data_IF_637431938841
#
_entry.id   IF_637431938841
#
_cell.length_a   1.000
_cell.length_b   1.000
_cell.length_c   1.000
_cell.angle_alpha   90.00
_cell.angle_beta   90.00
_cell.angle_gamma   90.00
#
_symmetry.space_group_name_H-M   'P 1'
#
loop_
_entity.id
_entity.type
_entity.pdbx_description
1 polymer ?
#
# COMPACT_ATOMS: atom_id res chain seq x y z
N UNK A 1 7.88 -1.80 -2.92
CA UNK A 1 7.32 -1.91 -1.80
C UNK A 1 5.83 -0.72 -1.65
N UNK A 2 4.80 -1.10 -1.74
CA UNK A 2 3.54 -0.04 -1.35
C UNK A 2 3.20 -0.60 0.32
N UNK A 3 2.55 0.93 0.62
CA UNK A 3 2.29 1.21 2.08
C UNK A 3 1.00 0.66 2.56
N UNK A 4 0.03 0.23 3.60
CA UNK A 4 -0.61 -0.81 3.95
C UNK A 4 -2.06 0.78 3.80
N UNK A 5 -1.89 1.86 3.89
CA UNK A 5 -2.70 2.70 3.25
C UNK A 5 -2.93 3.12 2.06
N UNK A 6 -2.65 2.60 1.05
CA UNK A 6 -2.07 3.19 -0.28
C UNK A 6 -3.01 2.27 -1.07
N UNK A 7 -3.85 1.08 -0.79
CA UNK A 7 -4.79 1.16 -1.51
C UNK A 7 -5.96 1.27 -1.13
N UNK A 8 -6.07 1.52 0.80
CA UNK A 8 -7.67 2.06 1.10
C UNK A 8 -7.63 3.64 1.16
N UNK A 9 -6.78 4.02 0.88
CA UNK A 9 -6.83 6.07 0.41
C UNK A 9 -8.34 5.80 -0.07
N UNK A 10 -8.79 7.13 0.58
CA UNK A 10 -10.46 6.78 -0.35
C UNK A 10 -10.81 7.52 -1.63
N UNK A 11 -9.62 8.03 -2.35
CA UNK A 11 -9.70 8.40 -3.80
C UNK A 11 -9.18 7.44 -4.47
N UNK A 12 -8.74 5.85 -4.09
CA UNK A 12 -8.12 4.59 -4.95
C UNK A 12 -8.77 3.76 -5.02
N UNK A 13 -9.71 2.93 -3.47
CA UNK A 13 -10.28 1.70 -3.00
C UNK A 13 -9.81 0.65 -3.72
N UNK A 14 -8.54 0.37 -4.08
CA UNK A 14 -8.51 -0.64 -4.65
C UNK A 14 -8.09 -2.12 -4.54
N UNK A 15 -8.94 -2.99 -5.28
CA UNK A 15 -8.99 -4.35 -5.01
C UNK A 15 -7.68 -4.99 -4.72
N UNK A 16 -7.69 -5.89 -4.38
CA UNK A 16 -6.60 -7.12 -4.03
C UNK A 16 -5.26 -7.46 -5.20
N UNK A 17 -6.01 -7.39 -6.50
CA UNK A 17 -5.45 -7.67 -7.49
C UNK A 17 -4.64 -6.49 -8.31
N UNK A 18 -5.46 -5.33 -8.05
CA UNK A 18 -4.89 -3.82 -8.50
C UNK A 18 -3.88 -3.18 -7.47
N UNK A 19 -3.77 -3.76 -6.50
CA UNK A 19 -2.44 -3.64 -5.42
C UNK A 19 -1.64 -4.34 -5.69
N UNK A 20 -1.62 -5.79 -5.99
CA UNK A 20 -0.12 -6.46 -6.35
C UNK A 20 0.11 -5.92 -8.00
N UNK A 21 -0.69 -5.57 -9.01
CA UNK A 21 -0.42 -5.23 -10.31
C UNK A 21 0.13 -3.95 -10.07
N UNK A 22 0.13 -3.02 -8.99
CA UNK A 22 0.81 -1.92 -8.86
C UNK A 22 1.80 -1.54 -7.90
N UNK A 23 1.71 -2.95 -7.15
CA UNK A 23 3.08 -3.51 -6.68
C UNK A 23 4.43 -3.85 -7.29
N UNK A 24 4.04 -4.54 -8.41
CA UNK A 24 5.05 -4.89 -9.30
C UNK A 24 5.57 -3.73 -10.21
N UNK A 25 4.37 -3.24 -10.85
CA UNK A 25 4.93 -2.25 -11.45
C UNK A 25 5.72 -1.02 -10.81
N UNK A 26 5.79 -0.67 -9.36
CA UNK A 26 6.50 -0.24 -8.69
C UNK A 26 7.77 -0.96 -8.04
N UNK A 27 8.08 -2.65 -8.48
CA UNK A 27 9.38 -2.92 -7.92
C UNK A 27 9.95 -3.31 -9.81
N UNK A 28 8.98 -2.61 -10.67
CA UNK A 28 9.81 -2.06 -12.20
C UNK A 28 9.75 -3.67 -12.91
N UNK A 29 8.60 -4.30 -12.57
CA UNK A 29 8.20 -5.72 -13.20
C UNK A 29 6.81 -5.36 -13.98
N UNK A 30 6.89 -6.56 -14.88
CA UNK A 30 5.19 -6.40 -15.61
C UNK A 30 4.25 -6.92 -14.35
N UNK A 31 3.30 -5.82 -14.31
CA UNK A 31 1.87 -5.95 -13.74
C UNK A 31 1.37 -7.22 -13.08
N UNK A 32 1.57 -8.05 -14.11
CA UNK A 32 1.50 -9.63 -13.61
C UNK A 32 2.13 -10.89 -13.29
N UNK A 33 3.28 -9.84 -12.54
CA UNK A 33 4.65 -10.82 -12.53
C UNK A 33 4.08 -11.59 -10.95
N UNK A 34 3.22 -10.81 -9.86
CA UNK A 34 2.93 -11.53 -9.26
C UNK A 34 2.35 -13.02 -9.21
N UNK A 35 1.80 -13.32 -10.45
CA UNK A 35 1.61 -14.37 -10.68
C UNK A 35 2.85 -15.88 -11.20
N UNK A 36 3.75 -14.72 -11.38
CA UNK A 36 4.70 -15.87 -11.87
C UNK A 36 5.44 -16.63 -10.14
N UNK A 37 5.70 -17.99 -10.34
CA UNK A 37 6.45 -18.52 -9.44
C UNK A 37 7.28 -18.24 -8.61
N UNK A 38 8.20 -17.94 -9.45
CA UNK A 38 10.07 -17.22 -9.36
C UNK A 38 9.86 -15.69 -8.05
N UNK A 39 8.33 -15.30 -8.46
CA UNK A 39 8.36 -13.89 -7.85
C UNK A 39 8.10 -14.30 -5.86
N UNK A 40 8.93 -13.43 -5.94
CA UNK A 40 8.39 -13.95 -4.19
C UNK A 40 7.85 -12.37 -3.78
N UNK A 41 6.69 -12.42 -3.00
CA UNK A 41 5.99 -11.42 -2.32
C UNK A 41 5.79 -11.54 -0.81
N UNK A 42 6.51 -10.52 -0.21
CA UNK A 42 5.94 -10.44 1.26
C UNK A 42 4.77 -8.99 1.78
N UNK A 43 4.52 -9.38 3.33
CA UNK A 43 3.22 -8.82 3.61
C UNK A 43 4.42 -7.80 4.55
N UNK A 44 3.68 -6.85 4.77
CA UNK A 44 3.99 -6.02 6.52
C UNK A 44 2.65 -5.54 6.72
N UNK A 45 2.42 -4.80 8.46
CA UNK A 45 1.60 -4.28 8.72
C UNK A 45 2.34 -3.11 8.89
N UNK A 46 1.56 -2.01 9.85
CA UNK A 46 2.09 -0.83 10.06
C UNK A 46 0.74 0.29 10.88
N UNK A 47 1.19 0.90 11.84
CA UNK A 47 0.44 1.79 12.25
C UNK A 47 0.42 2.83 11.95
N UNK A 48 -0.28 3.90 11.73
CA UNK A 48 -0.63 5.40 11.18
C UNK A 48 -0.35 6.59 12.30
N UNK A 49 0.54 7.37 11.90
CA UNK A 49 0.13 8.24 13.32
C UNK A 49 -0.16 9.94 12.34
N UNK A 50 -0.91 10.62 12.67
CA UNK A 50 -0.56 11.95 11.52
C UNK A 50 -0.98 13.34 12.23
N UNK A 51 -1.06 14.96 12.04
CA UNK A 51 -1.46 15.77 12.73
C UNK A 51 -2.55 16.21 12.47
N UNK A 52 -3.66 16.52 13.10
CA UNK A 52 -4.41 16.92 12.87
C UNK A 52 -4.55 18.30 12.36
N UNK A 53 -3.39 19.17 13.03
CA UNK A 53 -3.09 20.80 12.01
C UNK A 53 -1.50 20.53 11.85
N UNK A 54 -1.43 21.45 11.34
CA UNK A 54 0.35 21.38 11.08
C UNK A 54 1.13 21.98 12.44
N UNK A 55 1.83 21.17 13.27
CA UNK A 55 2.68 21.34 14.18
C UNK A 55 1.80 20.98 15.23
N UNK A 56 0.52 20.18 15.45
CA UNK A 56 -0.54 19.70 15.85
C UNK A 56 -0.59 19.28 16.91
N UNK A 57 -1.87 18.73 17.26
CA UNK A 57 -1.83 17.10 17.62
C UNK A 57 -1.90 16.19 17.08
N UNK A 58 -1.55 14.96 17.43
CA UNK A 58 -1.06 13.78 16.43
C UNK A 58 -1.49 12.68 17.28
N UNK A 59 -2.84 12.38 16.24
CA UNK A 59 -3.73 11.44 16.02
C UNK A 59 -3.43 10.06 16.01
N UNK A 60 -3.37 8.89 16.10
CA UNK A 60 -4.01 7.49 15.71
C UNK A 60 -4.97 7.74 14.49
N UNK A 61 -4.26 7.34 13.67
CA UNK A 61 -4.98 7.01 12.40
C UNK A 61 -5.88 5.69 12.32
N UNK A 62 -7.34 5.16 12.41
CA UNK A 62 -8.04 3.91 11.67
C UNK A 62 -8.09 4.39 10.39
N UNK A 63 -7.74 2.90 9.41
CA UNK A 63 -7.81 2.64 8.42
C UNK A 63 -8.14 1.67 8.12
#
# INVERSE_FOLDING_TARGET
>A
MLLPQVPVDDGRNWDVKTFLEHTCMKAWLPADSWMNKDTKIYKFEGIIFEELTPRGEIILKEI
#
